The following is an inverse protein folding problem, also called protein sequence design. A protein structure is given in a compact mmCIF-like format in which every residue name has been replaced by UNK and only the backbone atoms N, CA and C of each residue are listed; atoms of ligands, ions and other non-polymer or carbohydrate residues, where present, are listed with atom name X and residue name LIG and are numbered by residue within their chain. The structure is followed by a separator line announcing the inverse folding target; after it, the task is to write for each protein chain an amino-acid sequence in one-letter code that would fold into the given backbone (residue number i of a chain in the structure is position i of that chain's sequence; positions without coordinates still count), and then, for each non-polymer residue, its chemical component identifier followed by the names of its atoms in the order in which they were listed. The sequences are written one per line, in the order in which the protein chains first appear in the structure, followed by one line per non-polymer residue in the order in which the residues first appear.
data_IF_328307863198
#
_entry.id   IF_328307863198
#
_cell.length_a   1.000
_cell.length_b   1.000
_cell.length_c   1.000
_cell.angle_alpha   90.00
_cell.angle_beta   90.00
_cell.angle_gamma   90.00
#
_symmetry.space_group_name_H-M   'P 1'
#
loop_
_entity.id
_entity.type
_entity.pdbx_description
1 polymer ?
#
# COMPACT_ATOMS: atom_id res chain seq x y z
N UNK A 1 43.83 11.37 -6.14
CA UNK A 1 43.12 10.95 -4.69
C UNK A 1 42.40 9.67 -4.72
N UNK A 2 42.36 8.36 -4.38
CA UNK A 2 40.85 7.44 -4.82
C UNK A 2 40.51 7.23 -3.18
N UNK A 3 39.03 8.16 -2.99
CA UNK A 3 38.47 8.22 -1.32
C UNK A 3 38.04 6.97 -0.93
N UNK A 4 38.35 6.15 -0.12
CA UNK A 4 38.44 4.59 0.40
C UNK A 4 37.28 4.79 1.88
N UNK A 5 36.60 4.32 2.04
CA UNK A 5 35.50 4.47 3.20
C UNK A 5 34.75 2.83 3.00
N UNK A 6 34.88 2.64 4.57
CA UNK A 6 34.19 1.80 5.13
C UNK A 6 32.76 1.55 4.64
N UNK A 7 32.14 0.26 3.99
CA UNK A 7 30.71 0.02 3.89
C UNK A 7 30.56 -0.57 4.73
N UNK A 8 29.42 -0.76 5.21
CA UNK A 8 28.73 -1.63 6.63
C UNK A 8 26.54 -1.81 5.68
N UNK A 9 26.91 -3.33 5.38
CA UNK A 9 25.32 -3.46 5.19
C UNK A 9 24.44 -3.64 6.67
N UNK A 10 23.48 -3.09 6.31
CA UNK A 10 22.74 -3.09 8.14
C UNK A 10 22.18 -4.33 7.81
N UNK A 11 21.38 -4.69 9.11
CA UNK A 11 20.37 -5.99 8.97
C UNK A 11 19.72 -5.51 9.61
N UNK A 12 18.09 -5.73 8.96
CA UNK A 12 16.68 -5.62 9.32
C UNK A 12 16.36 -5.62 10.63
N UNK A 13 15.81 -4.91 11.54
CA UNK A 13 15.37 -4.74 12.88
C UNK A 13 14.09 -6.08 12.45
N UNK A 14 14.06 -6.73 13.92
CA UNK A 14 12.68 -7.66 13.59
C UNK A 14 11.98 -7.10 13.75
N UNK A 15 10.51 -7.26 13.44
CA UNK A 15 9.55 -6.67 12.95
C UNK A 15 9.35 -5.55 12.02
N UNK A 16 10.37 -4.99 11.70
CA UNK A 16 10.60 -4.42 10.91
C UNK A 16 11.04 -3.80 9.48
N UNK A 17 10.33 -3.08 8.65
CA UNK A 17 9.84 -3.22 7.46
C UNK A 17 10.26 -1.51 6.97
N UNK A 18 11.53 -1.65 6.21
CA UNK A 18 11.78 -0.23 5.19
C UNK A 18 11.15 0.07 4.14
N UNK A 19 10.17 1.07 3.96
CA UNK A 19 9.81 1.31 2.90
C UNK A 19 9.51 2.32 2.15
N UNK A 20 10.40 2.71 0.72
CA UNK A 20 9.92 3.87 -0.19
C UNK A 20 8.98 4.05 -0.09
N UNK A 21 7.99 5.55 0.26
CA UNK A 21 6.71 6.27 0.02
C UNK A 21 6.99 6.88 -1.50
N UNK A 22 6.61 6.99 -2.33
CA UNK A 22 6.79 8.17 -3.70
C UNK A 22 5.81 8.65 -4.01
N UNK A 23 5.43 9.92 -3.68
CA UNK A 23 4.62 10.85 -4.78
C UNK A 23 5.07 11.55 -5.57
N UNK A 24 4.82 10.82 -6.59
CA UNK A 24 5.25 10.98 -8.05
C UNK A 24 4.67 12.28 -8.73
N UNK A 25 3.57 13.10 -8.22
CA UNK A 25 2.83 14.23 -8.21
C UNK A 25 3.01 15.38 -7.62
N UNK A 26 3.57 15.17 -6.22
CA UNK A 26 3.39 15.66 -5.72
C UNK A 26 4.70 17.07 -5.52
N UNK A 27 4.65 18.20 -5.26
CA UNK A 27 5.69 19.70 -5.27
C UNK A 27 6.11 19.77 -3.68
N UNK A 28 5.34 19.13 -2.57
CA UNK A 28 5.75 19.42 -1.09
C UNK A 28 5.58 18.13 -0.27
N UNK A 29 6.36 18.31 0.52
CA UNK A 29 6.47 17.02 1.36
C UNK A 29 5.11 16.80 2.07
N UNK A 30 4.93 15.54 1.79
CA UNK A 30 3.94 14.80 2.38
C UNK A 30 3.90 14.54 3.77
N UNK A 31 4.78 14.68 4.32
CA UNK A 31 5.07 14.19 5.72
C UNK A 31 5.59 15.45 6.62
N UNK A 32 5.08 16.68 5.76
CA UNK A 32 4.68 17.91 6.77
C UNK A 32 4.21 17.60 8.12
N UNK A 33 4.46 18.27 9.10
CA UNK A 33 3.21 18.30 10.29
C UNK A 33 2.81 19.14 9.92
N UNK A 34 2.35 20.16 9.49
CA UNK A 34 1.14 21.06 8.83
C UNK A 34 -0.09 20.67 8.52
N UNK A 35 0.39 19.66 7.47
CA UNK A 35 -0.67 18.80 6.76
C UNK A 35 -1.45 17.79 7.58
N UNK A 36 -1.01 17.14 8.53
CA UNK A 36 -1.49 16.29 9.83
C UNK A 36 -1.33 14.79 9.10
N UNK A 37 -0.06 13.87 8.46
CA UNK A 37 -0.32 12.70 7.54
C UNK A 37 -1.00 11.59 8.66
N UNK A 38 -2.14 10.74 8.41
CA UNK A 38 -2.74 9.57 8.77
C UNK A 38 -2.73 8.47 7.84
N UNK A 39 -2.05 7.40 8.72
CA UNK A 39 -1.51 6.28 7.62
C UNK A 39 -2.61 4.98 7.72
N UNK A 40 -2.46 4.35 7.18
CA UNK A 40 -3.65 3.54 6.97
C UNK A 40 -2.75 1.84 6.04
N UNK A 41 -2.38 0.92 6.45
CA UNK A 41 -1.74 -0.34 5.81
C UNK A 41 -2.66 -1.54 5.90
N UNK A 42 -2.54 -2.23 4.67
CA UNK A 42 -3.03 -3.61 4.46
C UNK A 42 -1.95 -4.19 4.35
N UNK A 43 -2.08 -5.42 5.17
CA UNK A 43 -0.52 -6.42 5.20
C UNK A 43 0.13 -6.88 4.32
N UNK A 44 -1.52 -8.02 3.97
CA UNK A 44 -1.26 -9.02 3.06
C UNK A 44 -1.25 -8.56 1.50
N UNK A 45 -2.11 -7.30 1.01
CA UNK A 45 -1.82 -7.00 -0.30
C UNK A 45 -1.15 -5.81 -0.72
N UNK A 46 0.11 -5.74 0.48
CA UNK A 46 0.92 -4.12 0.62
C UNK A 46 0.61 -3.24 0.21
N UNK A 47 -1.08 -2.53 0.45
CA UNK A 47 -1.68 -1.37 -0.14
C UNK A 47 -1.34 -0.30 1.69
N UNK A 48 -1.02 0.47 1.04
CA UNK A 48 -0.96 2.10 1.86
C UNK A 48 -2.17 2.91 1.33
N UNK A 49 -2.71 3.65 2.34
CA UNK A 49 -3.69 4.91 2.28
C UNK A 49 -3.04 6.10 3.20
N UNK A 50 -2.39 7.17 2.54
CA UNK A 50 -2.18 8.04 3.13
C UNK A 50 -3.46 9.92 2.95
N UNK A 51 -3.43 9.79 3.86
CA UNK A 51 -4.33 11.23 4.11
C UNK A 51 -4.06 12.54 4.78
N UNK A 52 -4.03 13.52 4.03
CA UNK A 52 -3.25 14.76 4.31
C UNK A 52 -4.36 15.97 4.27
N UNK A 53 -3.99 16.59 5.48
CA UNK A 53 -5.48 17.73 5.42
C UNK A 53 -5.10 19.08 4.06
N UNK A 54 -6.34 19.26 3.60
CA UNK A 54 -6.16 20.47 2.75
C UNK A 54 -5.26 21.61 3.16
N UNK A 55 -5.07 22.50 2.11
CA UNK A 55 -4.08 23.41 2.26
C UNK A 55 -5.18 24.61 2.52
N UNK A 56 -5.78 24.89 3.51
CA UNK A 56 -6.91 25.82 3.19
C UNK A 56 -6.36 27.25 3.43
N UNK A 57 -5.17 27.41 3.35
CA UNK A 57 -4.67 28.81 3.98
C UNK A 57 -4.16 29.26 2.62
N UNK A 58 -3.82 28.50 1.37
CA UNK A 58 -3.47 28.62 -0.15
C UNK A 58 -4.77 29.77 -0.82
N UNK A 59 -4.36 30.53 -1.27
CA UNK A 59 -5.16 31.32 -2.26
C UNK A 59 -5.79 30.92 -3.05
N UNK A 60 -5.58 29.48 -3.16
CA UNK A 60 -6.15 28.81 -4.75
C UNK A 60 -7.19 27.44 -3.81
N UNK A 61 -7.43 27.66 -2.27
CA UNK A 61 -8.48 26.71 -1.82
C UNK A 61 -9.65 27.61 -2.26
N UNK A 62 -10.37 27.26 -3.24
CA UNK A 62 -12.02 27.33 -3.40
C UNK A 62 -12.83 27.01 -2.38
N UNK A 63 -13.23 27.58 -0.92
CA UNK A 63 -14.17 26.65 -0.09
C UNK A 63 -15.36 26.81 -0.34
N UNK A 64 -16.49 27.32 -1.09
CA UNK A 64 -17.25 27.40 -1.58
C UNK A 64 -17.68 26.07 -2.48
N UNK A 65 -16.24 25.60 -3.60
CA UNK A 65 -16.84 24.80 -4.50
C UNK A 65 -16.48 23.29 -3.72
N UNK A 66 -15.54 23.39 -2.50
CA UNK A 66 -15.00 22.42 -2.06
C UNK A 66 -15.88 22.04 -1.15
N UNK A 67 -17.13 22.82 -0.25
CA UNK A 67 -17.76 22.51 0.27
C UNK A 67 -19.57 21.62 -0.60
N UNK A 68 -19.15 22.60 -1.33
CA UNK A 68 -20.43 21.44 -2.40
C UNK A 68 -19.93 20.41 -2.71
N UNK A 69 -18.50 19.68 -3.31
CA UNK A 69 -18.12 18.63 -3.40
C UNK A 69 -18.00 17.74 -2.42
N UNK A 70 -17.61 18.13 -1.01
CA UNK A 70 -18.14 17.81 0.43
C UNK A 70 -19.79 17.09 0.76
N UNK A 71 -20.71 18.00 0.17
CA UNK A 71 -21.68 17.55 0.50
C UNK A 71 -22.47 16.39 -0.49
N UNK A 72 -21.90 16.63 -1.59
CA UNK A 72 -22.04 15.63 -2.90
C UNK A 72 -21.62 13.84 -2.34
N UNK A 73 -20.37 14.46 -1.51
CA UNK A 73 -19.50 13.05 -1.34
C UNK A 73 -20.56 12.53 0.17
N UNK A 74 -20.78 12.61 1.05
CA UNK A 74 -21.19 13.18 2.35
C UNK A 74 -22.79 12.08 2.47
N UNK A 75 -23.39 12.02 1.18
CA UNK A 75 -24.72 11.08 0.95
C UNK A 75 -24.76 9.87 1.05
N UNK A 76 -23.42 9.57 0.19
CA UNK A 76 -23.22 7.86 0.08
C UNK A 76 -21.95 7.23 0.88
N UNK A 77 -21.78 7.83 2.25
CA UNK A 77 -21.10 6.72 3.34
C UNK A 77 -21.96 6.05 4.26
N UNK A 78 -22.00 4.57 4.47
CA UNK A 78 -22.38 4.47 5.40
C UNK A 78 -21.40 3.96 6.45
N UNK A 79 -21.66 4.78 7.24
CA UNK A 79 -21.30 5.60 8.66
C UNK A 79 -20.11 4.68 9.39
N UNK A 80 -19.72 3.53 8.96
CA UNK A 80 -18.34 2.54 9.58
C UNK A 80 -16.80 2.64 8.77
N UNK A 81 -16.77 3.43 8.20
CA UNK A 81 -15.60 4.09 7.90
C UNK A 81 -15.21 5.70 8.72
N UNK A 82 -15.59 6.00 9.88
CA UNK A 82 -15.69 7.11 10.43
C UNK A 82 -14.28 7.31 11.56
N UNK A 83 -13.31 7.19 10.85
CA UNK A 83 -12.33 7.49 11.23
C UNK A 83 -11.91 9.02 10.57
N UNK A 84 -12.26 10.00 11.99
CA UNK A 84 -12.05 11.42 11.65
C UNK A 84 -11.87 12.03 10.67
N UNK A 85 -12.57 12.11 9.66
CA UNK A 85 -12.33 11.98 8.24
C UNK A 85 -12.34 13.92 8.04
N UNK A 86 -11.28 14.69 7.66
CA UNK A 86 -11.01 16.21 7.80
C UNK A 86 -11.92 16.16 6.30
N UNK A 87 -12.98 17.51 6.01
CA UNK A 87 -14.21 17.32 5.16
C UNK A 87 -13.49 17.51 3.78
N UNK A 88 -11.86 17.70 3.99
CA UNK A 88 -11.47 18.15 2.38
C UNK A 88 -9.90 17.34 2.91
N UNK A 89 -9.74 16.09 2.85
CA UNK A 89 -8.50 15.18 2.95
C UNK A 89 -8.33 15.12 1.31
N UNK A 90 -6.66 15.34 1.36
CA UNK A 90 -6.26 14.19 -0.25
C UNK A 90 -5.82 13.33 0.20
N UNK A 91 -6.39 12.28 -0.36
CA UNK A 91 -6.29 10.90 -0.22
C UNK A 91 -5.35 10.06 -1.44
N UNK A 92 -4.18 9.48 -0.93
CA UNK A 92 -3.33 8.91 -1.43
C UNK A 92 -2.94 7.38 -1.31
N UNK A 93 -3.51 6.85 -2.86
CA UNK A 93 -3.26 5.31 -2.39
C UNK A 93 -1.88 4.46 -3.25
N UNK A 94 -1.24 4.31 -2.51
CA UNK A 94 -0.13 3.07 -3.47
C UNK A 94 0.35 1.79 -3.22
N UNK A 95 0.30 0.68 -4.10
CA UNK A 95 0.88 -0.39 -3.83
C UNK A 95 2.05 -0.71 -3.96
N UNK A 96 2.73 -1.68 -2.91
CA UNK A 96 3.99 -2.51 -2.94
C UNK A 96 3.99 -3.45 -3.38
N UNK A 97 4.60 -3.60 -4.51
CA UNK A 97 5.07 -5.44 -5.55
C UNK A 97 6.14 -6.02 -5.03
N UNK A 98 5.57 -7.31 -4.23
CA UNK A 98 7.20 -8.19 -3.93
C UNK A 98 8.24 -8.09 -5.27
N UNK A 99 9.46 -8.09 -4.61
CA UNK A 99 10.68 -8.45 -5.29
C UNK A 99 10.75 -9.16 -6.54
N UNK A 100 10.10 -8.80 -7.73
CA UNK A 100 10.31 -9.41 -9.32
C UNK A 100 10.50 -7.88 -9.87
N UNK A 101 11.48 -7.02 -9.87
CA UNK A 101 12.06 -6.13 -9.87
C UNK A 101 13.40 -6.22 -9.97
N UNK A 102 14.04 -6.27 -11.03
CA UNK A 102 15.53 -6.64 -11.24
C UNK A 102 16.52 -5.02 -10.66
N UNK A 103 15.94 -4.12 -10.35
CA UNK A 103 16.03 -2.68 -9.54
C UNK A 103 15.96 -2.87 -8.10
N UNK A 104 16.49 -3.24 -6.97
CA UNK A 104 16.64 -3.00 -5.44
C UNK A 104 17.28 -1.72 -5.48
N UNK A 105 16.50 -1.40 -4.38
CA UNK A 105 16.88 -0.05 -3.75
C UNK A 105 16.95 -0.17 -2.28
N UNK A 106 18.30 0.78 -1.90
CA UNK A 106 18.61 1.00 -0.31
C UNK A 106 18.76 1.99 0.09
N UNK A 107 19.08 2.27 1.14
CA UNK A 107 19.19 3.99 1.66
C UNK A 107 20.10 3.80 2.48
N UNK A 108 20.91 4.67 2.27
CA UNK A 108 22.49 4.94 2.21
C UNK A 108 22.70 6.25 3.42
N UNK A 109 23.24 6.02 4.58
CA UNK A 109 24.02 7.05 5.52
C UNK A 109 25.50 7.34 5.59
N UNK A 110 26.26 8.23 5.64
CA UNK A 110 27.48 8.42 6.30
C UNK A 110 27.73 9.01 7.71
N UNK A 111 28.62 8.10 8.48
CA UNK A 111 28.65 8.33 9.51
C UNK A 111 29.90 8.23 10.24
N UNK A 112 31.02 9.40 9.95
CA UNK A 112 32.40 9.37 9.79
C UNK A 112 32.67 9.14 8.85
N UNK A 113 33.91 8.13 8.71
CA UNK A 113 34.40 7.25 7.13
C UNK A 113 33.57 5.82 6.80
N UNK A 114 32.32 6.20 7.60
CA UNK A 114 31.84 4.84 7.18
C UNK A 114 29.98 5.05 6.75
N UNK A 115 29.99 4.06 5.60
CA UNK A 115 28.75 4.08 4.74
C UNK A 115 28.05 2.83 5.03
N UNK A 116 27.02 3.59 5.39
CA UNK A 116 26.06 2.08 5.44
C UNK A 116 24.76 2.16 5.41
N UNK A 117 24.15 0.85 4.80
CA UNK A 117 23.50 0.94 3.89
C UNK A 117 22.14 -0.49 4.39
N UNK A 118 21.12 0.36 4.15
CA UNK A 118 20.15 -0.58 4.43
C UNK A 118 18.83 -0.65 3.36
N UNK A 119 19.02 -2.02 3.31
CA UNK A 119 17.58 -2.63 2.37
C UNK A 119 16.80 -2.37 2.68
N UNK A 120 15.74 -1.75 1.41
CA UNK A 120 14.11 -1.38 1.40
C UNK A 120 13.62 -2.85 1.05
N UNK A 121 12.94 -3.24 1.91
CA UNK A 121 11.61 -4.41 1.48
C UNK A 121 10.49 -3.57 0.25
N UNK A 122 10.43 -2.45 -0.04
CA UNK A 122 9.94 -2.73 -1.52
C UNK A 122 9.38 -0.85 -1.68
N UNK A 123 9.03 -0.19 -2.87
CA UNK A 123 8.74 1.43 -2.86
C UNK A 123 6.90 1.04 -3.43
N UNK A 124 6.36 2.11 -2.55
CA UNK A 124 4.96 2.57 -2.54
C UNK A 124 4.85 3.76 -3.85
N UNK A 125 4.51 3.92 -4.75
CA UNK A 125 3.82 4.75 -5.84
C UNK A 125 2.59 5.34 -5.65
N UNK A 126 2.76 6.56 -4.47
CA UNK A 126 1.83 6.95 -4.21
C UNK A 126 0.49 7.54 -5.27
N UNK A 127 -0.20 7.12 -5.69
CA UNK A 127 -1.59 8.24 -6.71
C UNK A 127 -2.48 8.66 -5.70
N UNK A 128 -3.01 9.54 -5.99
CA UNK A 128 -4.14 10.44 -5.59
C UNK A 128 -5.64 9.81 -5.88
N UNK A 129 -5.87 9.49 -5.23
CA UNK A 129 -7.37 8.63 -5.18
C UNK A 129 -8.41 9.55 -5.49
N UNK A 130 -9.35 9.67 -5.49
CA UNK A 130 -10.52 10.18 -6.40
C UNK A 130 -11.95 9.53 -5.89
N UNK A 131 -11.48 8.15 -5.53
CA UNK A 131 -12.76 7.11 -5.10
C UNK A 131 -14.10 7.64 -4.41
N UNK A 132 -13.87 9.01 -3.87
CA UNK A 132 -14.76 9.59 -2.72
C UNK A 132 -15.71 9.90 -3.96
N UNK A 133 -15.51 10.95 -4.90
CA UNK A 133 -15.63 11.45 -5.88
C UNK A 133 -16.73 10.71 -6.62
N UNK A 134 -16.13 8.95 -7.22
CA UNK A 134 -16.89 8.56 -8.04
C UNK A 134 -17.93 7.77 -7.55
N UNK A 135 -17.91 7.79 -6.13
CA UNK A 135 -19.34 7.54 -5.29
C UNK A 135 -20.48 8.66 -5.29
N UNK A 136 -20.23 9.95 -5.23
CA UNK A 136 -21.29 10.59 -5.54
C UNK A 136 -22.08 10.70 -6.52
N UNK A 137 -21.66 10.19 -7.72
CA UNK A 137 -22.54 10.17 -9.06
C UNK A 137 -23.09 8.59 -9.04
N UNK A 138 -23.47 8.05 -8.03
CA UNK A 138 -23.77 6.54 -8.37
C UNK A 138 -25.44 6.79 -7.20
N UNK A 139 -25.48 8.01 -6.57
CA UNK A 139 -25.96 8.16 -5.84
C UNK A 139 -27.57 8.66 -6.17
N UNK A 140 -27.43 9.01 -7.59
CA UNK A 140 -28.05 10.01 -8.79
C UNK A 140 -28.73 9.36 -9.34
N UNK A 141 -28.26 8.02 -9.81
CA UNK A 141 -28.57 6.77 -10.77
C UNK A 141 -29.86 6.09 -10.27
N UNK A 142 -29.26 5.55 -9.12
CA UNK A 142 -30.41 4.59 -7.97
C UNK A 142 -31.41 4.84 -7.71
N UNK A 143 -31.75 6.27 -7.90
CA UNK A 143 -33.10 6.62 -7.60
C UNK A 143 -34.33 6.44 -8.56
N UNK A 144 -33.81 6.05 -9.60
CA UNK A 144 -34.98 5.94 -10.79
C UNK A 144 -35.12 4.64 -11.17
N UNK A 145 -34.18 3.47 -10.15
CA UNK A 145 -34.25 1.92 -10.68
C UNK A 145 -34.83 1.58 -9.39
N UNK A 146 -35.22 1.50 -8.58
CA UNK A 146 -36.23 1.39 -6.91
C UNK A 146 -38.02 1.74 -7.55
N UNK A 147 -38.43 1.66 -8.45
CA UNK A 147 -39.71 2.12 -8.89
C UNK A 147 -40.41 0.82 -9.99
N UNK A 148 -39.89 -0.57 -9.94
CA UNK A 148 -40.57 -1.55 -10.94
C UNK A 148 -40.14 -2.98 -9.54
N UNK A 149 -41.62 -3.39 -9.14
CA UNK A 149 -42.62 -4.11 -9.05
C UNK A 149 -42.48 -4.75 -7.68
N UNK A 150 -43.77 -4.20 -6.80
CA UNK A 150 -44.71 -4.44 -6.33
C UNK A 150 -45.52 -5.48 -6.68
N UNK A 151 -45.27 -7.35 -6.38
CA UNK A 151 -45.98 -7.96 -6.63
C UNK A 151 -46.56 -8.21 -5.44
N UNK A 152 -48.10 -7.89 -5.05
CA UNK A 152 -48.70 -8.70 -4.35
C UNK A 152 -49.94 -9.59 -4.78
N UNK A 153 -49.73 -11.13 -3.52
CA UNK A 153 -50.70 -11.78 -3.32
C UNK A 153 -50.22 -13.01 -4.61
N UNK A 154 -49.67 -14.33 -3.64
CA UNK A 154 -50.66 -15.39 -3.79
C UNK A 154 -50.12 -16.56 -3.09
N UNK A 155 -50.17 -17.49 -1.92
CA UNK A 155 -50.57 -18.79 -1.39
C UNK A 155 -50.70 -19.58 -2.27
N UNK A 156 -49.31 -20.55 -2.05
CA UNK A 156 -49.32 -21.79 -3.07
C UNK A 156 -48.23 -22.53 -2.42
N UNK A 157 -48.24 -23.49 -2.00
CA UNK A 157 -47.39 -24.47 -1.44
C UNK A 157 -46.90 -25.38 -2.57
N UNK A 158 -45.84 -24.46 -3.16
CA UNK A 158 -45.24 -25.58 -4.43
C UNK A 158 -43.92 -26.00 -3.79
N UNK A 159 -43.73 -27.34 -3.97
CA UNK A 159 -42.39 -28.21 -3.75
C UNK A 159 -41.07 -27.23 -4.41
N UNK A 160 -40.29 -26.41 -3.66
CA UNK A 160 -38.92 -26.11 -3.17
C UNK A 160 -38.01 -27.23 -4.50
N UNK A 161 -37.60 -27.39 -5.27
CA UNK A 161 -36.89 -28.89 -6.14
C UNK A 161 -35.49 -28.55 -6.12
N UNK A 162 -34.74 -28.86 -4.89
CA UNK A 162 -33.37 -28.69 -4.56
C UNK A 162 -32.83 -28.69 -5.88
N UNK A 163 -31.99 -27.98 -6.04
CA UNK A 163 -31.47 -28.56 -7.35
C UNK A 163 -29.90 -28.38 -6.56
N UNK A 164 -29.39 -29.51 -6.66
CA UNK A 164 -28.02 -29.89 -5.83
C UNK A 164 -27.09 -29.72 -7.17
N UNK A 165 -26.37 -28.49 -7.33
CA UNK A 165 -25.31 -28.16 -8.10
C UNK A 165 -23.97 -28.93 -7.70
N UNK A 166 -23.85 -29.78 -8.03
CA UNK A 166 -22.55 -30.63 -7.68
C UNK A 166 -21.10 -29.51 -7.99
N UNK A 167 -20.03 -28.95 -7.19
CA UNK A 167 -19.44 -28.22 -7.59
C UNK A 167 -18.20 -29.30 -8.50
N UNK A 168 -17.80 -28.92 -9.67
CA UNK A 168 -17.00 -29.45 -10.33
C UNK A 168 -15.13 -28.87 -9.88
N UNK A 169 -14.40 -30.20 -9.49
CA UNK A 169 -13.38 -30.28 -9.41
C UNK A 169 -12.48 -29.12 -10.17
N UNK A 170 -12.37 -27.75 -9.92
CA UNK A 170 -11.90 -26.94 -10.74
C UNK A 170 -10.11 -27.25 -11.42
N UNK A 171 -9.94 -27.24 -12.76
CA UNK A 171 -8.84 -27.22 -13.20
C UNK A 171 -7.41 -26.12 -12.71
N UNK A 172 -6.26 -26.98 -12.34
CA UNK A 172 -5.15 -25.84 -12.44
C UNK A 172 -5.08 -24.50 -13.17
N UNK A 173 -5.61 -24.80 -14.56
CA UNK A 173 -5.44 -24.02 -15.73
C UNK A 173 -6.63 -22.88 -15.22
N UNK A 174 -8.15 -23.25 -15.00
CA UNK A 174 -9.00 -22.52 -14.69
C UNK A 174 -9.17 -21.48 -13.33
N UNK A 175 -8.02 -22.25 -12.28
CA UNK A 175 -7.84 -21.65 -10.98
C UNK A 175 -6.78 -20.43 -11.07
N UNK A 176 -5.57 -20.53 -11.74
CA UNK A 176 -4.30 -19.89 -12.35
C UNK A 176 -4.94 -18.69 -13.07
N UNK A 177 -6.33 -18.81 -13.61
CA UNK A 177 -7.11 -17.81 -14.62
C UNK A 177 -7.88 -16.65 -13.43
N UNK A 178 -8.50 -17.71 -12.25
CA UNK A 178 -9.25 -16.90 -11.53
C UNK A 178 -8.30 -15.86 -10.38
N UNK A 179 -7.84 -16.68 -10.62
CA UNK A 179 -6.30 -15.54 -9.18
C UNK A 179 -5.70 -14.48 -9.85
N UNK A 180 -5.32 -14.66 -11.43
CA UNK A 180 -4.86 -13.43 -12.33
C UNK A 180 -5.99 -12.42 -12.37
N UNK A 181 -7.38 -12.96 -12.40
CA UNK A 181 -8.66 -11.94 -12.71
C UNK A 181 -8.56 -11.20 -11.67
N UNK A 182 -9.47 -9.92 -11.94
CA UNK A 182 -9.28 -8.28 -11.36
C UNK A 182 -10.38 -8.43 -10.33
N UNK A 183 -11.07 -9.62 -10.42
CA UNK A 183 -12.10 -9.40 -9.42
C UNK A 183 -11.81 -10.37 -8.30
N UNK A 184 -10.80 -11.39 -8.71
CA UNK A 184 -10.00 -11.74 -7.42
C UNK A 184 -9.44 -11.09 -6.92
N UNK A 185 -8.28 -10.35 -7.68
CA UNK A 185 -7.69 -9.38 -6.70
C UNK A 185 -8.55 -8.31 -5.54
N UNK A 186 -9.64 -7.73 -6.04
CA UNK A 186 -10.29 -7.08 -5.49
C UNK A 186 -11.07 -7.64 -4.14
N UNK A 187 -11.60 -8.98 -4.29
CA UNK A 187 -11.93 -9.94 -3.11
C UNK A 187 -10.61 -9.98 -1.96
N UNK A 188 -9.68 -10.36 -2.45
CA UNK A 188 -7.92 -10.29 -1.37
C UNK A 188 -8.01 -8.96 -1.51
N UNK A 189 -7.56 -8.02 -2.00
CA UNK A 189 -7.83 -6.26 -0.93
C UNK A 189 -8.99 -5.98 -0.23
N UNK A 190 -10.39 -6.56 -0.72
CA UNK A 190 -11.48 -6.65 -0.06
C UNK A 190 -11.21 -7.08 1.49
N UNK A 191 -10.61 -8.07 1.30
CA UNK A 191 -10.62 -9.10 2.54
C UNK A 191 -9.76 -8.84 3.62
N UNK A 192 -8.99 -8.50 2.63
CA UNK A 192 -7.19 -8.04 3.93
C UNK A 192 -7.90 -6.50 4.59
N UNK A 193 -7.60 -6.61 5.60
CA UNK A 193 -8.10 -5.30 6.94
C UNK A 193 -6.95 -4.27 7.01
N UNK A 194 -7.82 -3.21 6.82
CA UNK A 194 -7.11 -1.90 7.15
C UNK A 194 -6.69 -2.22 8.75
N UNK A 195 -5.13 -1.22 8.77
CA UNK A 195 -4.76 -1.37 10.32
C UNK A 195 -4.05 -0.13 10.08
N UNK A 196 -4.69 0.96 11.38
CA UNK A 196 -4.68 2.39 11.27
C UNK A 196 -2.74 2.41 11.92
N UNK A 197 -2.26 3.42 11.35
CA UNK A 197 -0.37 3.27 12.22
C UNK A 197 -0.64 4.50 12.33
N UNK A 198 0.69 5.02 13.91
CA UNK A 198 1.05 5.60 14.38
C UNK A 198 2.74 6.23 13.64
N UNK A 199 2.20 7.91 13.51
CA UNK A 199 2.93 8.31 12.65
C UNK A 199 3.77 9.02 13.40
N UNK A 200 4.88 9.04 13.18
CA UNK A 200 6.73 9.43 14.18
C UNK A 200 7.02 10.38 13.05
N UNK A 201 6.83 11.59 12.72
CA UNK A 201 7.44 12.65 12.09
C UNK A 201 9.22 12.87 12.59
N UNK A 202 10.03 13.74 11.60
CA UNK A 202 11.53 13.04 11.77
C UNK A 202 12.42 14.16 13.45
N UNK A 203 11.28 14.80 13.82
CA UNK A 203 11.47 15.53 15.30
C UNK A 203 11.45 14.94 16.04
N UNK A 204 10.85 13.65 16.13
CA UNK A 204 10.13 12.69 17.09
C UNK A 204 11.66 12.05 17.77
N UNK A 205 11.84 12.42 18.47
CA UNK A 205 12.82 11.11 19.87
C UNK A 205 13.11 9.94 18.84
N UNK A 206 11.45 9.22 19.02
CA UNK A 206 11.42 7.48 18.45
C UNK A 206 12.09 7.45 17.51
N UNK A 207 12.28 8.20 16.21
CA UNK A 207 12.58 8.27 14.99
C UNK A 207 13.91 8.47 14.96
N UNK A 208 14.81 8.85 15.91
CA UNK A 208 16.12 9.26 16.00
C UNK A 208 16.82 8.14 16.87
N UNK A 209 15.56 7.74 17.57
CA UNK A 209 16.53 6.40 18.73
C UNK A 209 16.33 5.39 17.45
N UNK A 210 14.97 4.51 16.37
CA UNK A 210 15.12 3.37 15.53
C UNK A 210 16.23 3.75 14.75
N UNK A 211 16.32 4.80 14.00
CA UNK A 211 17.84 5.29 12.95
C UNK A 211 18.87 4.58 13.48
N UNK A 212 19.26 5.01 14.47
CA UNK A 212 20.72 4.73 15.50
C UNK A 212 20.56 3.13 16.01
N UNK A 213 19.68 2.09 15.98
CA UNK A 213 19.47 1.20 15.64
C UNK A 213 19.76 0.06 14.99
N UNK A 214 18.98 0.75 13.84
CA UNK A 214 19.61 0.19 12.14
C UNK A 214 20.62 0.73 11.78
N UNK A 215 21.67 1.04 12.62
CA UNK A 215 23.12 1.87 12.18
C UNK A 215 24.15 1.17 12.85
N UNK A 216 23.31 -0.01 14.17
CA UNK A 216 24.68 -0.45 14.91
C UNK A 216 25.67 -1.47 14.13
N UNK A 217 26.98 -1.38 14.13
CA UNK A 217 28.50 -1.58 13.93
C UNK A 217 27.60 -3.25 13.96
N UNK A 218 27.57 -4.26 12.93
CA UNK A 218 27.98 -5.90 13.53
C UNK A 218 29.28 -5.22 14.40
N UNK A 219 29.65 -6.15 15.55
CA UNK A 219 30.55 -6.61 16.05
C UNK A 219 32.14 -7.28 14.90
N UNK A 220 33.13 -6.81 15.70
CA UNK A 220 34.26 -6.64 14.83
C UNK A 220 34.59 -8.34 14.97
N UNK A 221 34.00 -9.66 14.59
CA UNK A 221 34.26 -11.09 14.77
C UNK A 221 33.70 -11.46 13.43
N UNK A 222 34.79 -12.06 12.24
CA UNK A 222 34.12 -13.30 11.35
C UNK A 222 34.50 -12.90 10.26
N UNK A 223 35.47 -12.42 9.66
CA UNK A 223 35.85 -13.00 8.12
C UNK A 223 35.78 -14.39 7.95
N UNK A 224 33.98 -14.19 7.67
CA UNK A 224 33.99 -15.78 6.92
C UNK A 224 32.62 -15.67 6.14
N UNK A 225 32.76 -14.89 5.90
CA UNK A 225 31.73 -14.91 4.22
C UNK A 225 32.58 -16.10 3.50
N UNK A 226 31.92 -16.86 2.86
CA UNK A 226 32.55 -17.55 1.19
C UNK A 226 32.51 -16.45 0.98
N UNK A 227 33.46 -15.97 -0.02
CA UNK A 227 34.27 -15.15 -0.60
C UNK A 227 34.18 -15.58 -2.13
N UNK A 228 32.67 -15.54 -2.46
CA UNK A 228 31.67 -15.94 -3.70
C UNK A 228 32.94 -15.37 -5.07
N UNK A 229 33.21 -16.25 -5.82
CA UNK A 229 33.71 -15.13 -7.32
C UNK A 229 33.01 -14.67 -7.77
N UNK A 230 33.47 -13.76 -8.73
CA UNK A 230 32.64 -13.37 -9.86
C UNK A 230 31.79 -14.29 -10.41
N UNK A 231 32.33 -15.46 -10.79
CA UNK A 231 32.24 -16.68 -11.21
C UNK A 231 30.91 -17.03 -10.80
N UNK A 232 31.00 -17.45 -9.52
CA UNK A 232 29.95 -17.77 -8.48
C UNK A 232 28.97 -16.67 -8.42
N UNK A 233 29.04 -15.36 -8.40
CA UNK A 233 27.38 -14.30 -8.56
C UNK A 233 27.06 -14.73 -10.04
N UNK A 234 27.75 -15.00 -10.98
CA UNK A 234 27.30 -14.60 -12.61
C UNK A 234 26.50 -16.36 -12.44
N UNK A 235 26.87 -17.29 -12.31
CA UNK A 235 25.99 -18.56 -12.61
C UNK A 235 24.91 -18.08 -11.56
N UNK A 236 24.97 -17.99 -10.17
CA UNK A 236 23.50 -17.63 -9.40
C UNK A 236 22.59 -16.79 -10.06
N UNK A 237 23.26 -15.79 -10.79
CA UNK A 237 22.45 -14.59 -11.20
C UNK A 237 22.15 -14.79 -12.92
N UNK A 238 22.57 -16.06 -13.73
CA UNK A 238 22.09 -16.73 -14.37
C UNK A 238 21.13 -17.97 -13.97
N UNK A 239 21.04 -18.53 -13.18
CA UNK A 239 20.57 -19.82 -13.10
C UNK A 239 19.14 -19.51 -12.37
N UNK A 240 18.64 -18.11 -11.81
CA UNK A 240 17.45 -17.63 -11.31
C UNK A 240 16.38 -16.93 -12.41
N UNK A 241 16.57 -17.39 -13.83
CA UNK A 241 16.44 -17.52 -15.46
C UNK A 241 15.34 -18.39 -15.56
N UNK A 242 15.80 -20.04 -14.50
CA UNK A 242 14.74 -20.94 -15.41
C UNK A 242 13.30 -21.33 -13.70
N UNK A 243 12.19 -20.95 -14.52
CA UNK A 243 11.45 -21.69 -13.98
C UNK A 243 11.38 -23.10 -14.09
N UNK A 244 11.14 -23.78 -13.07
CA UNK A 244 10.71 -25.16 -12.65
C UNK A 244 9.20 -25.23 -12.86
N UNK A 245 9.05 -25.01 -14.59
CA UNK A 245 7.70 -25.47 -14.29
C UNK A 245 8.15 -27.11 -14.12
N UNK A 246 8.02 -28.15 -13.36
CA UNK A 246 7.14 -29.35 -13.06
C UNK A 246 5.58 -29.44 -12.70
#
# INVERSE_FOLDING_TARGET
LLFQFKVVVCNQLPDTELYRVHFPVRKRDAFDPERQPRIRYKKNVRLMEVRLAADLTSGSFDKSKAERFAQMGAANVKQENAAAQHKFDEIYEGRAYAKDDFVQFAVGCFRGDTFYISPIAGTFDMHRSLAHLNNAGKGAHDDEEDAGESDTEAAGTTSKQVRVKFARPETERQKKRREASALHREKLIASDSWIPMDVHLKEDPSVTEKLAQMTVTPPEDGDSGELLTTRDLVEQGIICGEKEQM
#
